data_IF_749414520821
#
_entry.id   IF_749414520821
#
_cell.length_a   1.000
_cell.length_b   1.000
_cell.length_c   1.000
_cell.angle_alpha   90.00
_cell.angle_beta   90.00
_cell.angle_gamma   90.00
#
_symmetry.space_group_name_H-M   'P 1'
#
loop_
_entity.id
_entity.type
_entity.pdbx_description
1 polymer ?
#
# COMPACT_ATOMS: atom_id res chain seq x y z
N UNK A 1 1.29 16.56 10.20
CA UNK A 1 -0.36 15.25 9.37
C UNK A 1 0.05 14.98 8.04
N UNK A 2 -0.10 13.83 8.13
CA UNK A 2 -0.04 12.92 6.73
C UNK A 2 -1.16 12.86 5.79
N UNK A 3 -1.24 12.73 4.53
CA UNK A 3 -2.89 13.06 4.03
C UNK A 3 -3.04 11.33 4.22
N UNK A 4 -4.30 11.04 4.54
CA UNK A 4 -5.10 9.92 4.53
C UNK A 4 -4.90 9.16 2.85
N UNK A 5 -4.96 7.79 3.31
CA UNK A 5 -5.26 6.72 1.72
C UNK A 5 -6.76 6.36 1.96
N UNK A 6 -7.27 6.39 0.44
CA UNK A 6 -8.44 5.98 0.54
C UNK A 6 -8.32 4.17 -0.59
N UNK A 7 -8.88 3.39 0.49
CA UNK A 7 -9.28 2.10 0.43
C UNK A 7 -10.21 1.11 0.04
N UNK A 8 -10.14 0.65 -1.17
CA UNK A 8 -11.46 -0.08 -1.91
C UNK A 8 -11.22 -1.81 -1.86
N UNK A 9 -11.81 -2.55 -1.21
CA UNK A 9 -12.25 -3.77 -1.49
C UNK A 9 -11.65 -4.66 -2.77
N UNK A 10 -11.34 -5.06 -3.21
CA UNK A 10 -10.72 -6.04 -4.45
C UNK A 10 -12.09 -7.38 -4.28
N UNK A 11 -11.25 -8.60 -4.94
CA UNK A 11 -12.56 -9.60 -4.70
C UNK A 11 -12.20 -10.40 -3.53
N UNK A 12 -13.59 -11.23 -3.24
CA UNK A 12 -13.66 -11.73 -2.09
C UNK A 12 -13.23 -11.21 -0.58
N UNK A 13 -13.29 -10.10 -0.12
CA UNK A 13 -12.88 -9.09 0.86
C UNK A 13 -13.72 -8.21 1.11
N UNK A 14 -14.42 -8.20 2.56
CA UNK A 14 -15.05 -7.24 2.85
C UNK A 14 -14.08 -5.43 3.03
N UNK A 15 -15.05 -4.93 2.87
CA UNK A 15 -14.53 -3.35 3.20
C UNK A 15 -13.40 -3.24 4.39
N UNK A 16 -14.18 -3.49 5.82
CA UNK A 16 -14.04 -3.59 6.62
C UNK A 16 -12.73 -4.27 6.69
N UNK A 17 -12.57 -5.94 6.45
CA UNK A 17 -11.34 -6.74 6.28
C UNK A 17 -10.13 -5.91 5.34
N UNK A 18 -10.26 -4.84 4.40
CA UNK A 18 -9.74 -4.56 3.55
C UNK A 18 -9.00 -3.38 4.25
N UNK A 19 -9.85 -2.33 4.84
CA UNK A 19 -9.07 -1.36 5.87
C UNK A 19 -8.45 -2.05 7.22
N UNK A 20 -8.75 -2.93 7.70
CA UNK A 20 -7.71 -3.87 8.90
C UNK A 20 -6.15 -4.24 8.60
N UNK A 21 -6.09 -4.78 6.81
CA UNK A 21 -5.29 -5.11 6.56
C UNK A 21 -4.43 -4.05 6.10
N UNK A 22 -4.77 -3.41 5.59
CA UNK A 22 -4.07 -1.96 4.86
C UNK A 22 -3.67 -1.45 6.05
N UNK A 23 -4.14 -1.11 7.27
CA UNK A 23 -4.06 -0.62 8.75
C UNK A 23 -2.75 -1.01 9.21
N UNK A 24 -2.81 -2.53 9.38
CA UNK A 24 -1.57 -3.34 9.51
C UNK A 24 -0.63 -3.34 9.07
N UNK A 25 -0.07 -2.85 7.85
CA UNK A 25 0.55 -3.34 6.75
C UNK A 25 1.18 -1.44 6.46
N UNK A 26 0.73 -0.85 7.46
CA UNK A 26 1.05 0.61 7.24
C UNK A 26 1.89 0.74 8.44
N UNK A 27 3.02 0.37 8.46
CA UNK A 27 3.75 0.55 9.91
C UNK A 27 4.76 2.20 10.16
N UNK A 28 5.65 2.53 9.47
CA UNK A 28 6.40 3.52 9.46
C UNK A 28 5.92 4.56 8.49
N UNK A 29 5.72 3.91 7.16
CA UNK A 29 4.53 4.84 6.31
C UNK A 29 3.28 5.33 5.99
N UNK A 30 3.28 6.34 5.36
CA UNK A 30 1.57 6.21 5.06
C UNK A 30 1.35 5.12 4.16
N UNK A 31 2.26 4.80 3.15
CA UNK A 31 1.94 3.69 1.77
C UNK A 31 1.96 2.31 2.82
N UNK A 32 0.90 1.24 2.31
CA UNK A 32 1.69 0.16 2.76
C UNK A 32 2.83 -0.29 2.28
N UNK A 33 3.51 -1.27 3.28
CA UNK A 33 4.78 -1.61 2.63
C UNK A 33 4.61 -2.99 1.64
N UNK A 34 3.64 -3.37 1.16
CA UNK A 34 3.85 -3.99 -0.22
C UNK A 34 3.80 -3.03 -1.29
N UNK A 35 2.90 -2.16 -0.85
CA UNK A 35 2.98 -1.23 -2.31
C UNK A 35 4.13 -0.39 -2.44
N UNK A 36 4.41 0.40 -1.15
CA UNK A 36 5.67 0.63 -0.87
C UNK A 36 6.96 0.50 -1.71
N UNK A 37 7.44 -1.31 -1.57
CA UNK A 37 7.93 -1.90 -1.78
C UNK A 37 7.86 -2.00 -3.26
N UNK A 38 7.18 -2.16 -3.78
CA UNK A 38 6.98 -2.34 -5.20
C UNK A 38 7.50 -0.95 -6.10
N UNK A 39 6.64 -0.09 -5.70
CA UNK A 39 6.86 1.27 -6.66
C UNK A 39 8.23 1.30 -6.08
N UNK A 40 9.32 1.26 -5.14
CA UNK A 40 11.06 1.01 -4.92
C UNK A 40 11.17 0.44 -5.97
N UNK A 41 10.78 -1.12 -6.17
CA UNK A 41 11.68 -2.05 -7.01
C UNK A 41 11.58 -1.41 -8.52
N UNK A 42 10.28 -1.41 -9.06
CA UNK A 42 9.96 -0.32 -10.31
C UNK A 42 10.87 0.58 -10.57
N UNK A 43 11.15 1.73 -8.98
CA UNK A 43 11.94 2.90 -9.72
C UNK A 43 13.33 2.50 -9.72
N UNK A 44 13.47 1.45 -9.53
CA UNK A 44 15.04 0.48 -9.47
C UNK A 44 15.53 -0.03 -10.75
N UNK A 45 14.08 -0.75 -11.72
CA UNK A 45 14.75 -1.27 -12.59
C UNK A 45 14.19 0.16 -14.11
N UNK A 46 13.63 1.26 -13.73
CA UNK A 46 13.43 2.01 -14.33
C UNK A 46 14.93 3.05 -14.72
N UNK A 47 15.56 2.93 -13.65
CA UNK A 47 17.23 3.61 -13.39
C UNK A 47 18.32 3.19 -14.40
N UNK A 48 17.68 1.68 -14.61
CA UNK A 48 18.99 0.96 -15.50
C UNK A 48 18.87 0.66 -16.69
N UNK A 49 17.27 1.28 -17.16
CA UNK A 49 16.40 1.51 -18.40
C UNK A 49 16.81 2.87 -18.81
#
# INVERSE_FOLDING_TARGET
RVKPLYVSPGHRVSIRSACDLVLKMCTRYRLPEPTRLADQAVSRIRKLV
#
